data_IF_299371122070
#
_entry.id   IF_299371122070
#
_cell.length_a   1.000
_cell.length_b   1.000
_cell.length_c   1.000
_cell.angle_alpha   90.00
_cell.angle_beta   90.00
_cell.angle_gamma   90.00
#
_symmetry.space_group_name_H-M   'P 1'
#
loop_
_entity.id
_entity.type
_entity.pdbx_description
1 polymer ?
#
# COMPACT_ATOMS: atom_id res chain seq x y z
N UNK A 1 -26.61 -10.52 20.64
CA UNK A 1 -25.80 -9.57 21.34
C UNK A 1 -26.29 -8.92 22.26
N UNK A 2 -25.75 -9.42 23.58
CA UNK A 2 -26.70 -9.00 24.42
C UNK A 2 -26.70 -7.15 25.16
N UNK A 3 -27.27 -6.91 24.77
CA UNK A 3 -27.73 -5.53 24.87
C UNK A 3 -27.28 -4.85 25.95
N UNK A 4 -27.56 -5.34 27.28
CA UNK A 4 -26.91 -4.84 28.43
C UNK A 4 -25.83 -5.21 28.94
N UNK A 5 -24.89 -5.45 28.19
CA UNK A 5 -23.49 -5.47 27.82
C UNK A 5 -22.66 -3.83 27.34
N UNK A 6 -23.50 -3.37 26.85
CA UNK A 6 -23.01 -2.48 26.64
C UNK A 6 -22.17 -1.29 27.56
N UNK A 7 -22.71 -1.38 28.41
CA UNK A 7 -21.93 -0.41 29.54
C UNK A 7 -21.30 -0.68 30.53
N UNK A 8 -20.89 -2.38 30.62
CA UNK A 8 -19.58 -2.60 31.54
C UNK A 8 -18.47 -2.31 31.17
N UNK A 9 -18.11 -1.03 31.05
CA UNK A 9 -17.00 -0.95 30.90
C UNK A 9 -15.88 -0.53 32.27
N UNK A 10 -15.26 -1.02 32.36
CA UNK A 10 -13.80 -0.59 33.45
C UNK A 10 -13.84 0.96 33.86
N UNK A 11 -13.45 1.51 34.91
CA UNK A 11 -13.01 2.54 35.17
C UNK A 11 -12.27 2.46 34.56
N UNK A 12 -11.14 1.98 33.88
CA UNK A 12 -9.72 2.21 33.41
C UNK A 12 -10.49 2.60 32.17
N UNK A 13 -11.10 1.93 31.38
CA UNK A 13 -11.83 1.90 29.84
C UNK A 13 -12.75 3.24 29.70
N UNK A 14 -13.38 3.34 30.66
CA UNK A 14 -14.16 5.16 30.61
C UNK A 14 -13.65 6.05 30.77
N UNK A 15 -12.31 6.02 31.60
CA UNK A 15 -11.31 6.89 31.77
C UNK A 15 -10.43 7.44 30.10
N UNK A 16 -10.11 6.17 29.52
CA UNK A 16 -9.79 6.48 28.13
C UNK A 16 -10.78 6.85 27.19
N UNK A 17 -11.79 6.77 27.31
CA UNK A 17 -13.01 6.97 26.38
C UNK A 17 -12.94 8.46 26.59
N UNK A 18 -13.30 9.36 28.22
CA UNK A 18 -13.31 10.39 28.24
C UNK A 18 -12.20 11.24 27.48
N UNK A 19 -10.90 10.85 28.07
CA UNK A 19 -9.38 11.02 27.48
C UNK A 19 -9.61 11.52 25.84
N UNK A 20 -10.20 10.97 25.39
CA UNK A 20 -10.24 10.37 23.56
C UNK A 20 -11.38 11.17 23.10
N UNK A 21 -12.30 11.48 23.44
CA UNK A 21 -13.28 12.82 23.54
C UNK A 21 -12.90 14.00 24.12
N UNK A 22 -12.25 14.12 24.80
CA UNK A 22 -11.74 15.78 25.66
C UNK A 22 -10.69 16.04 24.18
N UNK A 23 -10.04 14.95 24.00
CA UNK A 23 -8.95 15.55 22.68
C UNK A 23 -9.59 15.45 21.61
N UNK A 24 -10.66 15.07 21.07
CA UNK A 24 -11.87 15.17 19.70
C UNK A 24 -12.39 16.57 20.03
N UNK A 25 -12.70 16.98 21.26
CA UNK A 25 -13.26 18.48 21.05
C UNK A 25 -12.20 19.43 21.10
N UNK A 26 -11.33 19.12 21.69
CA UNK A 26 -9.73 20.04 21.36
C UNK A 26 -9.03 20.35 20.18
N UNK A 27 -9.25 19.26 19.28
CA UNK A 27 -8.99 19.56 17.79
C UNK A 27 -9.81 19.92 17.32
N UNK A 28 -11.42 19.66 17.05
CA UNK A 28 -12.56 20.30 16.68
C UNK A 28 -12.72 21.91 16.98
N UNK A 29 -12.40 22.26 18.52
CA UNK A 29 -12.41 23.51 19.01
C UNK A 29 -11.03 24.67 18.06
N UNK A 30 -10.09 23.58 17.51
CA UNK A 30 -9.08 24.17 16.80
C UNK A 30 -9.58 24.31 15.51
N UNK A 31 -10.23 23.64 14.62
CA UNK A 31 -10.58 23.46 13.49
C UNK A 31 -11.72 24.51 12.97
N UNK A 32 -12.61 24.69 14.26
CA UNK A 32 -13.58 25.73 13.96
C UNK A 32 -12.97 26.93 13.71
N UNK A 33 -11.92 27.23 14.84
CA UNK A 33 -11.78 29.26 15.31
C UNK A 33 -10.71 28.92 14.01
N UNK A 34 -10.18 27.88 12.78
CA UNK A 34 -9.15 28.11 11.86
C UNK A 34 -10.31 28.43 10.47
N UNK A 35 -11.69 27.72 10.54
CA UNK A 35 -12.33 27.42 9.78
C UNK A 35 -12.97 28.26 9.01
N UNK A 36 -13.99 29.42 9.92
CA UNK A 36 -14.01 30.73 9.91
C UNK A 36 -13.58 31.78 9.50
N UNK A 37 -11.89 31.58 9.77
CA UNK A 37 -11.27 32.68 9.92
C UNK A 37 -10.74 33.71 8.47
N UNK A 38 -11.48 35.12 8.75
CA UNK A 38 -11.24 35.60 7.06
C UNK A 38 -9.87 35.50 6.00
N UNK A 39 -8.88 35.65 7.10
CA UNK A 39 -7.49 36.10 6.57
C UNK A 39 -6.60 34.34 6.33
N UNK A 40 -7.30 34.12 6.59
CA UNK A 40 -6.77 32.01 7.14
C UNK A 40 -7.46 31.57 5.56
N UNK A 41 -6.10 31.29 4.66
CA UNK A 41 -6.89 31.02 3.75
C UNK A 41 -5.78 29.03 3.17
N UNK A 42 -5.42 28.71 4.23
CA UNK A 42 -4.71 27.37 4.35
C UNK A 42 -5.77 26.81 6.10
N UNK A 43 -6.03 25.34 5.83
CA UNK A 43 -5.93 24.95 7.01
C UNK A 43 -5.21 24.06 7.28
N UNK A 44 -4.07 24.22 8.42
CA UNK A 44 -3.03 23.62 8.47
C UNK A 44 -3.40 21.97 9.59
N UNK A 45 -3.60 21.15 9.09
CA UNK A 45 -3.38 19.83 9.85
C UNK A 45 -2.46 18.85 10.10
N UNK A 46 -2.17 19.32 11.42
CA UNK A 46 -1.06 18.94 12.01
C UNK A 46 -1.00 17.15 11.73
N UNK A 47 -1.97 16.90 11.93
CA UNK A 47 -2.06 15.14 11.37
C UNK A 47 -1.43 14.90 10.46
N UNK A 48 -2.38 15.82 9.21
CA UNK A 48 -1.51 15.22 7.83
C UNK A 48 -0.37 15.48 7.58
N UNK A 49 -0.10 16.61 8.06
CA UNK A 49 1.87 16.90 8.39
C UNK A 49 2.46 15.72 8.63
N UNK A 50 2.29 15.72 9.60
CA UNK A 50 2.61 14.67 10.48
C UNK A 50 3.06 12.88 9.94
N UNK A 51 2.08 12.71 9.27
CA UNK A 51 1.43 11.37 8.29
C UNK A 51 2.37 12.16 7.27
N UNK A 52 2.76 12.53 6.63
CA UNK A 52 2.97 13.22 5.63
C UNK A 52 4.64 12.86 5.56
N UNK A 53 4.97 13.43 6.75
CA UNK A 53 6.48 13.87 7.10
C UNK A 53 7.04 12.23 7.44
N UNK A 54 5.98 11.33 8.25
CA UNK A 54 6.34 10.06 8.53
C UNK A 54 6.75 9.19 7.33
N UNK A 55 6.10 9.24 6.01
CA UNK A 55 5.82 8.71 5.15
C UNK A 55 7.37 8.84 4.16
N UNK A 56 7.66 10.34 3.91
CA UNK A 56 8.72 10.69 3.31
C UNK A 56 10.15 10.63 4.03
N UNK A 57 10.01 10.38 5.32
CA UNK A 57 11.16 9.83 6.36
C UNK A 57 11.82 8.36 6.83
N UNK A 58 10.62 7.10 5.66
CA UNK A 58 10.58 6.17 6.34
C UNK A 58 11.88 5.42 5.82
N UNK A 59 12.76 6.20 4.77
CA UNK A 59 14.18 5.52 4.05
C UNK A 59 15.52 5.96 5.25
N UNK A 60 14.70 7.14 6.04
CA UNK A 60 15.92 7.17 7.50
C UNK A 60 15.84 6.31 8.47
N UNK A 61 14.67 5.74 8.76
CA UNK A 61 14.38 4.39 10.19
C UNK A 61 14.54 3.28 9.12
N UNK A 62 15.15 3.08 8.10
CA UNK A 62 14.77 1.29 7.39
C UNK A 62 16.38 0.89 8.30
N UNK A 63 15.81 -0.43 9.03
CA UNK A 63 16.49 -1.37 9.52
C UNK A 63 17.24 -2.19 8.48
N UNK A 64 18.44 -2.65 8.25
CA UNK A 64 18.90 -3.51 7.39
C UNK A 64 18.94 -4.96 8.35
N UNK A 65 17.58 -5.96 8.59
CA UNK A 65 17.58 -6.89 8.37
C UNK A 65 17.86 -8.17 7.74
N UNK A 66 18.61 -9.23 7.76
CA UNK A 66 18.43 -10.06 7.06
C UNK A 66 16.98 -10.50 6.08
N UNK A 67 16.21 -10.76 6.63
CA UNK A 67 14.80 -10.94 6.99
C UNK A 67 14.22 -9.61 5.88
N UNK A 68 14.64 -8.38 6.18
CA UNK A 68 14.01 -7.41 5.28
C UNK A 68 14.59 -7.52 3.85
N UNK A 69 15.93 -7.68 3.78
CA UNK A 69 16.67 -8.07 2.73
C UNK A 69 15.82 -8.97 1.99
N UNK A 70 15.95 -9.83 1.98
CA UNK A 70 15.43 -11.28 1.20
C UNK A 70 14.14 -10.88 0.97
N UNK A 71 13.11 -10.48 1.90
CA UNK A 71 11.47 -10.07 1.33
C UNK A 71 11.78 -9.10 0.32
N UNK A 72 12.48 -7.95 0.15
CA UNK A 72 12.70 -7.08 -0.80
C UNK A 72 13.06 -7.39 -2.04
N UNK A 73 14.22 -8.19 -1.90
CA UNK A 73 14.80 -8.85 -3.17
C UNK A 73 13.96 -9.80 -3.72
N UNK A 74 13.48 -10.15 -2.90
CA UNK A 74 12.71 -11.72 -3.55
C UNK A 74 11.66 -10.65 -4.73
N UNK A 75 10.53 -9.81 -3.44
CA UNK A 75 9.52 -8.70 -4.14
C UNK A 75 10.17 -8.33 -5.39
N UNK A 76 11.28 -8.22 -6.04
CA UNK A 76 11.65 -7.57 -7.36
C UNK A 76 12.01 -8.51 -8.27
N UNK A 77 13.01 -9.51 -7.69
CA UNK A 77 13.65 -10.76 -8.40
C UNK A 77 12.50 -11.80 -8.82
N UNK A 78 11.58 -12.50 -8.14
CA UNK A 78 10.50 -13.34 -8.39
C UNK A 78 9.35 -13.13 -9.48
N UNK A 79 9.32 -11.83 -9.85
CA UNK A 79 7.94 -11.37 -10.89
C UNK A 79 9.72 -11.32 -11.87
N UNK A 80 10.39 -10.88 -11.70
CA UNK A 80 11.53 -10.97 -13.28
C UNK A 80 11.69 -12.99 -13.69
N UNK A 81 12.06 -13.41 -12.44
CA UNK A 81 12.56 -14.80 -13.41
C UNK A 81 11.21 -15.03 -13.45
N UNK A 82 9.53 -14.81 -13.27
CA UNK A 82 8.85 -16.19 -13.79
C UNK A 82 8.15 -15.44 -14.63
N UNK A 83 8.31 -13.67 -15.29
CA UNK A 83 8.41 -13.47 -16.64
C UNK A 83 9.16 -14.14 -17.36
N UNK A 84 10.94 -14.32 -17.22
CA UNK A 84 11.80 -14.50 -17.84
C UNK A 84 11.31 -16.20 -18.33
N UNK A 85 10.96 -16.84 -17.83
CA UNK A 85 10.81 -18.08 -17.63
C UNK A 85 9.26 -18.33 -18.55
N UNK A 86 8.35 -17.41 -18.26
CA UNK A 86 7.25 -17.49 -18.83
C UNK A 86 7.36 -17.33 -20.36
N UNK A 87 8.22 -16.20 -20.72
CA UNK A 87 8.87 -16.16 -22.31
C UNK A 87 9.56 -17.00 -22.80
N UNK A 88 10.64 -17.62 -22.07
CA UNK A 88 11.34 -18.81 -22.57
C UNK A 88 10.74 -20.06 -23.35
N UNK A 89 9.68 -20.37 -22.48
CA UNK A 89 9.10 -21.48 -22.36
C UNK A 89 7.58 -20.77 -23.55
N UNK A 90 7.21 -20.16 -23.75
CA UNK A 90 5.90 -19.80 -24.48
C UNK A 90 6.66 -19.65 -26.26
N UNK A 91 8.05 -19.03 -25.44
CA UNK A 91 8.93 -18.85 -27.39
C UNK A 91 9.47 -20.27 -27.73
N UNK A 92 9.87 -21.05 -26.92
CA UNK A 92 10.32 -22.57 -27.14
C UNK A 92 9.44 -23.91 -28.13
N UNK A 93 8.07 -23.42 -27.15
CA UNK A 93 6.76 -23.87 -27.31
C UNK A 93 6.20 -23.95 -29.18
N UNK A 94 6.57 -22.18 -29.04
CA UNK A 94 6.00 -21.99 -30.40
C UNK A 94 7.09 -21.79 -31.44
N UNK A 95 8.33 -22.41 -31.37
CA UNK A 95 9.27 -22.63 -32.46
C UNK A 95 9.30 -23.80 -32.78
N UNK A 96 9.17 -24.72 -31.87
CA UNK A 96 8.96 -26.31 -31.75
C UNK A 96 7.67 -26.58 -32.55
N UNK A 97 6.87 -26.00 -32.72
CA UNK A 97 5.63 -25.92 -33.16
C UNK A 97 5.77 -25.78 -34.67
N UNK A 98 6.84 -24.42 -35.04
CA UNK A 98 7.13 -23.83 -36.71
C UNK A 98 8.02 -24.78 -37.26
N UNK A 99 8.98 -25.76 -35.84
CA UNK A 99 9.84 -26.54 -36.39
C UNK A 99 9.41 -28.06 -37.11
N UNK A 100 8.65 -28.87 -36.64
CA UNK A 100 7.37 -30.00 -36.27
C UNK A 100 6.46 -29.34 -37.58
N UNK A 101 6.26 -28.10 -38.26
CA UNK A 101 5.51 -28.02 -39.31
C UNK A 101 3.75 -28.03 -38.85
N UNK A 102 3.80 -28.44 -37.58
CA UNK A 102 1.91 -28.45 -36.65
C UNK A 102 1.42 -27.06 -37.38
N UNK A 103 2.73 -25.65 -37.61
CA UNK A 103 1.54 -24.74 -38.02
C UNK A 103 2.27 -24.66 -39.74
N UNK A 104 0.91 -24.26 -40.34
CA UNK A 104 1.97 -24.02 -41.52
C UNK A 104 2.39 -22.69 -41.82
N UNK A 105 2.69 -22.53 -43.04
CA UNK A 105 3.75 -21.31 -42.84
C UNK A 105 2.90 -20.45 -43.78
N UNK A 106 1.89 -20.60 -43.96
CA UNK A 106 0.59 -19.38 -43.86
C UNK A 106 0.11 -18.70 -42.95
N UNK A 107 0.04 -19.58 -41.62
CA UNK A 107 -0.26 -19.07 -40.57
C UNK A 107 1.10 -18.53 -39.32
N UNK A 108 1.95 -18.65 -40.10
CA UNK A 108 2.22 -17.87 -38.89
C UNK A 108 2.47 -16.43 -38.80
N UNK A 109 2.73 -15.85 -37.39
CA UNK A 109 2.55 -14.75 -37.07
C UNK A 109 3.56 -13.63 -37.65
N UNK A 110 4.84 -14.12 -37.55
CA UNK A 110 5.99 -13.08 -37.85
C UNK A 110 6.59 -13.65 -39.71
N UNK A 111 5.68 -13.50 -40.41
CA UNK A 111 5.86 -14.33 -41.57
C UNK A 111 7.00 -13.27 -42.77
N UNK A 112 6.51 -11.66 -42.29
CA UNK A 112 7.30 -11.19 -43.57
C UNK A 112 7.74 -9.92 -42.83
N UNK A 113 8.60 -9.93 -41.59
CA UNK A 113 9.61 -9.27 -40.70
C UNK A 113 10.84 -10.01 -40.92
#
# INVERSE_FOLDING_TARGET
>A
MDTNKVYDVTQKQKEVALWRDAKRQQLRELYLRDSGHPTKHLLFDQGMFRYGAARTTLSKFYMPTAVNFLIKTAMVFVPIFSLYYFFETTRGAQELRYRTGQVSYADRHPKFV
#
